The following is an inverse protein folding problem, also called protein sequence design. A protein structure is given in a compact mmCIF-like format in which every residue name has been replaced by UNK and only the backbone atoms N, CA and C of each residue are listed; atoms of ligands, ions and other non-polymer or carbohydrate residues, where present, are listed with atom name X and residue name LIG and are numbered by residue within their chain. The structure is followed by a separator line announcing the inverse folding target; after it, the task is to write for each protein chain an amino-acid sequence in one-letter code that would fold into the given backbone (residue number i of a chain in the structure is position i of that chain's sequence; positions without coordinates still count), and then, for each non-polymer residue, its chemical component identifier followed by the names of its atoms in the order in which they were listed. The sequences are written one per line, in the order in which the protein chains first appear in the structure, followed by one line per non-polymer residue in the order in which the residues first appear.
data_IF_461161353328
#
_entry.id   IF_461161353328
#
_cell.length_a   1.000
_cell.length_b   1.000
_cell.length_c   1.000
_cell.angle_alpha   90.00
_cell.angle_beta   90.00
_cell.angle_gamma   90.00
#
_symmetry.space_group_name_H-M   'P 1'
#
loop_
_entity.id
_entity.type
_entity.pdbx_description
1 polymer ?
#
# COMPACT_ATOMS: atom_id res chain seq x y z
N UNK A 1 -11.25 -19.68 -2.87
CA UNK A 1 -10.66 -19.35 -1.21
C UNK A 1 -10.97 -20.13 -0.10
N UNK A 2 -10.41 -20.43 0.79
CA UNK A 2 -10.07 -21.64 1.60
C UNK A 2 -11.57 -21.34 2.89
N UNK A 3 -11.99 -22.01 3.53
CA UNK A 3 -12.89 -21.42 4.82
C UNK A 3 -12.40 -20.59 5.57
N UNK A 4 -10.81 -20.96 5.71
CA UNK A 4 -10.13 -20.07 6.74
C UNK A 4 -10.07 -18.66 6.17
N UNK A 5 -9.92 -18.51 5.32
CA UNK A 5 -9.70 -17.11 4.34
C UNK A 5 -11.22 -16.45 4.53
N UNK A 6 -12.25 -16.80 4.15
CA UNK A 6 -13.30 -16.73 3.71
C UNK A 6 -14.04 -16.08 5.21
N UNK A 7 -13.92 -16.96 6.42
CA UNK A 7 -13.89 -16.51 7.29
C UNK A 7 -13.18 -15.26 8.18
N UNK A 8 -11.90 -15.05 7.69
CA UNK A 8 -11.11 -14.18 8.23
C UNK A 8 -11.82 -12.90 7.28
N UNK A 9 -11.80 -12.73 6.52
CA UNK A 9 -12.70 -11.82 5.03
C UNK A 9 -13.99 -11.61 6.11
N UNK A 10 -15.13 -12.31 6.30
CA UNK A 10 -16.19 -11.64 7.01
C UNK A 10 -16.05 -11.35 8.17
N UNK A 11 -15.14 -11.59 8.93
CA UNK A 11 -15.07 -10.76 10.57
C UNK A 11 -14.02 -9.50 10.37
N UNK A 12 -13.42 -9.42 9.26
CA UNK A 12 -12.66 -8.04 8.99
C UNK A 12 -13.93 -7.21 8.62
N UNK A 13 -14.43 -7.67 7.61
CA UNK A 13 -15.79 -6.32 7.13
C UNK A 13 -16.80 -5.97 7.95
N UNK A 14 -16.66 -6.73 8.90
CA UNK A 14 -17.46 -6.82 10.29
C UNK A 14 -17.21 -5.76 10.96
N UNK A 15 -15.84 -5.52 11.07
CA UNK A 15 -15.00 -4.53 12.26
C UNK A 15 -15.46 -2.99 12.04
N UNK A 16 -15.71 -2.86 13.00
CA UNK A 16 -16.16 -1.16 13.21
C UNK A 16 -14.91 -0.32 12.61
N UNK A 17 -13.47 -0.83 12.76
CA UNK A 17 -12.42 0.15 12.09
C UNK A 17 -12.51 0.17 10.86
N UNK A 18 -12.46 -1.05 10.05
CA UNK A 18 -12.67 -1.62 8.63
C UNK A 18 -14.11 -0.51 8.05
N UNK A 19 -15.22 -0.79 8.22
CA UNK A 19 -16.71 0.04 8.31
C UNK A 19 -16.28 1.41 8.08
N UNK A 20 -15.33 2.54 9.42
CA UNK A 20 -15.46 3.76 9.72
C UNK A 20 -14.59 3.69 8.27
N UNK A 21 -13.31 3.14 8.11
CA UNK A 21 -12.43 3.71 7.28
C UNK A 21 -12.84 3.35 5.92
N UNK A 22 -13.98 2.91 5.27
CA UNK A 22 -14.74 2.53 4.20
C UNK A 22 -15.59 3.82 3.94
N UNK A 23 -16.29 4.51 5.23
CA UNK A 23 -17.17 5.42 5.20
C UNK A 23 -16.38 6.63 4.96
N UNK A 24 -15.11 7.11 5.50
CA UNK A 24 -14.28 7.77 5.79
C UNK A 24 -14.09 8.04 4.11
N UNK A 25 -13.30 7.10 3.49
CA UNK A 25 -12.93 7.50 2.46
C UNK A 25 -13.67 7.49 1.21
N UNK A 26 -15.22 7.24 1.75
CA UNK A 26 -16.23 7.16 0.65
C UNK A 26 -16.49 8.88 0.30
N UNK A 27 -16.63 9.38 1.87
CA UNK A 27 -16.76 10.85 2.34
C UNK A 27 -16.18 11.82 1.30
N UNK A 28 -14.59 11.58 1.94
CA UNK A 28 -13.27 12.13 0.91
C UNK A 28 -13.69 11.99 0.00
N UNK A 29 -13.46 10.73 -0.66
CA UNK A 29 -13.37 10.69 -2.38
C UNK A 29 -14.41 11.51 -3.25
N UNK A 30 -15.91 11.36 -2.14
CA UNK A 30 -16.78 11.90 -2.63
C UNK A 30 -16.85 13.55 -3.17
N UNK A 31 -16.55 14.46 -1.91
CA UNK A 31 -16.04 15.86 -1.40
C UNK A 31 -14.96 15.94 -2.41
N UNK A 32 -13.82 15.05 -2.52
CA UNK A 32 -12.56 16.28 -3.58
C UNK A 32 -12.86 15.61 -4.76
N UNK A 33 -13.54 14.74 -5.97
CA UNK A 33 -14.59 14.53 -6.52
C UNK A 33 -15.64 15.21 -7.56
N UNK A 34 -16.55 15.62 -6.61
CA UNK A 34 -17.76 16.30 -6.79
C UNK A 34 -17.26 17.67 -6.13
N UNK A 35 -16.35 18.37 -5.80
CA UNK A 35 -16.44 19.52 -5.53
C UNK A 35 -15.25 20.53 -6.71
N UNK A 36 -14.72 19.76 -7.10
CA UNK A 36 -13.14 20.36 -8.10
C UNK A 36 -14.15 19.99 -9.44
N UNK A 37 -14.40 21.21 -10.28
CA UNK A 37 -14.55 21.10 -11.73
C UNK A 37 -13.60 20.76 -12.80
N UNK A 38 -12.18 20.56 -11.85
CA UNK A 38 -10.96 20.08 -12.70
C UNK A 38 -10.63 18.70 -12.13
N UNK A 39 -11.63 17.85 -13.48
CA UNK A 39 -10.56 16.50 -13.14
C UNK A 39 -10.01 15.95 -12.62
N UNK A 40 -8.57 16.48 -13.60
CA UNK A 40 -7.39 16.23 -13.07
C UNK A 40 -6.46 16.33 -11.64
N UNK A 41 -6.90 17.73 -10.99
CA UNK A 41 -6.93 18.37 -9.95
C UNK A 41 -7.74 17.68 -9.10
N UNK A 42 -8.96 17.38 -9.23
CA UNK A 42 -9.47 16.36 -8.13
C UNK A 42 -8.82 15.13 -7.38
N UNK A 43 -8.78 14.37 -9.09
CA UNK A 43 -8.02 13.08 -8.96
C UNK A 43 -6.59 13.03 -8.45
N UNK A 44 -5.90 13.72 -8.80
CA UNK A 44 -4.53 14.00 -8.39
C UNK A 44 -4.55 14.63 -6.32
N UNK A 45 -5.61 15.12 -6.30
CA UNK A 45 -5.82 15.50 -4.87
C UNK A 45 -6.25 14.12 -3.96
N UNK A 46 -6.85 13.62 -4.67
CA UNK A 46 -7.59 11.94 -3.91
C UNK A 46 -6.48 11.19 -4.23
N UNK A 47 -5.30 11.36 -5.42
CA UNK A 47 -4.44 10.50 -4.56
C UNK A 47 -3.39 10.83 -3.81
N UNK A 48 -3.46 11.52 -3.72
CA UNK A 48 -2.57 12.05 -2.14
C UNK A 48 -3.28 11.48 -1.19
N UNK A 49 -4.27 11.33 -0.87
CA UNK A 49 -5.47 11.18 0.35
C UNK A 49 -5.20 9.58 -0.12
N UNK A 50 -5.30 8.91 -0.97
CA UNK A 50 -4.94 7.16 -0.96
C UNK A 50 -3.53 7.04 -0.64
N UNK A 51 -2.44 8.01 -1.31
CA UNK A 51 -1.13 7.53 -1.01
C UNK A 51 -0.83 7.57 0.74
N UNK A 52 -1.66 8.00 1.47
CA UNK A 52 -1.36 8.32 2.56
C UNK A 52 -2.20 7.53 3.13
N UNK A 53 -3.47 7.58 3.35
CA UNK A 53 -4.47 7.50 4.53
C UNK A 53 -3.93 5.16 3.93
N UNK A 54 -4.23 5.16 2.98
CA UNK A 54 -4.58 3.20 2.58
C UNK A 54 -3.61 2.82 3.41
N UNK A 55 -1.89 3.24 2.96
CA UNK A 55 -0.99 2.61 4.03
C UNK A 55 -0.83 2.39 5.39
N UNK A 56 -1.05 3.68 5.82
CA UNK A 56 -1.33 4.09 7.24
C UNK A 56 -2.54 2.81 7.80
N UNK A 57 -3.44 2.83 7.38
CA UNK A 57 -4.74 1.97 8.10
C UNK A 57 -4.37 0.53 7.58
N UNK A 58 -3.93 0.64 6.25
CA UNK A 58 -3.87 -1.26 6.12
C UNK A 58 -2.46 -1.49 7.15
N UNK A 59 -1.52 -1.01 7.55
CA UNK A 59 -0.78 -1.14 7.99
C UNK A 59 -0.61 -1.56 9.52
N UNK A 60 -1.52 -0.72 10.38
CA UNK A 60 -1.64 -0.39 11.47
C UNK A 60 -2.87 -1.43 12.02
N UNK A 61 -3.78 -1.87 10.63
CA UNK A 61 -4.96 -2.47 11.15
C UNK A 61 -4.80 -3.84 11.16
N UNK A 62 -3.68 -4.17 10.27
CA UNK A 62 -3.10 -5.60 9.63
C UNK A 62 -2.57 -5.91 10.81
N UNK A 63 -1.45 -5.10 11.16
CA UNK A 63 -0.12 -5.11 12.53
C UNK A 63 -1.44 -5.40 14.08
N UNK A 64 -2.38 -5.09 14.14
CA UNK A 64 -3.11 -5.19 15.02
C UNK A 64 -4.07 -6.37 14.85
N UNK A 65 -4.65 -6.20 14.17
CA UNK A 65 -5.67 -7.86 13.47
C UNK A 65 -4.52 -8.88 13.66
N UNK A 66 -3.37 -9.16 13.34
CA UNK A 66 -2.76 -10.14 13.66
C UNK A 66 -2.51 -10.90 15.25
N UNK A 67 -2.40 -9.59 15.97
CA UNK A 67 -2.32 -9.46 17.66
C UNK A 67 -3.64 -10.01 17.75
N UNK A 68 -4.13 -9.23 18.25
CA UNK A 68 -5.97 -10.28 18.79
C UNK A 68 -5.82 -11.17 18.13
N UNK A 69 -5.45 -11.91 16.76
CA UNK A 69 -5.99 -13.14 16.25
C UNK A 69 -4.84 -14.40 16.81
N UNK A 70 -3.93 -13.97 17.98
CA UNK A 70 -3.14 -14.70 18.17
C UNK A 70 -3.55 -15.89 18.65
N UNK A 71 -4.99 -15.77 19.35
CA UNK A 71 -5.57 -17.06 20.53
C UNK A 71 -5.68 -18.07 19.07
N UNK A 72 -6.18 -17.51 17.85
CA UNK A 72 -7.09 -18.00 17.01
C UNK A 72 -6.53 -18.65 15.87
N UNK A 73 -5.09 -18.46 15.93
CA UNK A 73 -4.22 -18.56 15.41
C UNK A 73 -2.96 -20.27 15.39
N UNK A 74 -3.41 -19.99 17.12
CA UNK A 74 -2.64 -21.19 17.84
C UNK A 74 -3.61 -22.13 17.61
N UNK A 75 -4.71 -21.73 18.10
CA UNK A 75 -5.66 -23.14 17.93
C UNK A 75 -5.81 -23.63 16.38
N UNK A 76 -5.34 -22.68 15.24
CA UNK A 76 -4.84 -23.63 14.16
C UNK A 76 -4.26 -24.22 13.84
N UNK A 77 -3.12 -23.97 14.57
CA UNK A 77 -1.90 -24.60 14.60
C UNK A 77 -1.70 -25.97 15.23
N UNK A 78 -2.92 -25.94 16.13
CA UNK A 78 -2.85 -26.78 17.67
C UNK A 78 -4.03 -28.32 16.02
N UNK A 79 -4.22 -27.80 14.98
CA UNK A 79 -5.31 -28.94 14.12
C UNK A 79 -3.70 -29.16 13.12
N UNK A 80 -4.13 -30.41 12.45
CA UNK A 80 -3.16 -30.57 11.52
C UNK A 80 -2.92 -29.90 10.02
N UNK A 81 -2.81 -28.36 10.57
CA UNK A 81 -2.86 -27.52 8.95
C UNK A 81 -1.43 -27.17 9.15
N UNK A 82 -0.95 -27.68 7.86
CA UNK A 82 0.40 -26.52 7.82
C UNK A 82 0.62 -25.07 7.83
N UNK A 83 1.96 -24.95 8.92
CA UNK A 83 1.90 -22.94 9.59
C UNK A 83 1.84 -22.28 8.34
N UNK A 84 2.38 -22.44 7.18
CA UNK A 84 2.15 -21.70 6.07
C UNK A 84 1.04 -21.63 5.67
N UNK A 85 0.21 -22.63 5.20
CA UNK A 85 -1.02 -22.41 4.96
C UNK A 85 -1.91 -21.39 5.77
N UNK A 86 -1.73 -21.59 7.10
CA UNK A 86 -2.37 -20.62 7.99
C UNK A 86 -2.20 -19.17 7.80
N UNK A 87 -0.81 -18.50 7.52
CA UNK A 87 -0.17 -17.57 7.62
C UNK A 87 -0.76 -17.09 6.34
N UNK A 88 -0.59 -17.97 5.16
CA UNK A 88 -0.92 -17.34 3.65
C UNK A 88 -2.71 -17.32 3.99
N UNK A 89 -3.06 -17.76 4.43
CA UNK A 89 -5.22 -17.47 4.30
C UNK A 89 -5.27 -16.22 5.40
N UNK A 90 -3.99 -16.34 6.29
CA UNK A 90 -4.55 -14.62 7.40
C UNK A 90 -3.97 -13.41 6.12
N UNK A 91 -3.21 -13.41 5.53
CA UNK A 91 -2.65 -12.88 4.40
C UNK A 91 -3.68 -12.41 3.33
N UNK A 92 -4.30 -13.58 2.74
CA UNK A 92 -5.69 -13.12 1.76
C UNK A 92 -6.90 -12.77 2.32
N UNK A 93 -6.90 -13.12 3.91
CA UNK A 93 -8.25 -12.82 4.19
C UNK A 93 -8.29 -10.76 4.49
N UNK A 94 -7.06 -10.77 4.99
CA UNK A 94 -6.67 -9.30 5.24
C UNK A 94 -6.30 -8.21 3.92
N UNK A 95 -5.86 -9.13 3.20
CA UNK A 95 -5.53 -7.76 1.96
C UNK A 95 -7.04 -7.72 1.14
N UNK A 96 -7.68 -9.24 1.38
CA UNK A 96 -8.94 -9.04 0.35
C UNK A 96 -10.04 -7.75 1.33
N UNK A 97 -10.04 -8.04 2.23
CA UNK A 97 -11.05 -7.04 2.78
C UNK A 97 -10.89 -5.96 2.85
N UNK A 98 -9.42 -5.90 3.26
CA UNK A 98 -8.86 -3.72 2.85
C UNK A 98 -9.23 -3.39 1.54
N UNK A 99 -8.95 -4.34 0.17
CA UNK A 99 -8.76 -4.25 -1.22
C UNK A 99 -10.29 -3.22 -1.08
N UNK A 100 -11.50 -4.64 -1.08
CA UNK A 100 -12.69 -4.50 -1.00
C UNK A 100 -13.42 -3.27 -0.20
N UNK A 101 -12.68 -2.44 1.07
CA UNK A 101 -13.07 -1.48 1.88
C UNK A 101 -12.83 -0.42 1.01
N UNK A 102 -11.46 -0.08 0.33
CA UNK A 102 -11.18 0.68 -0.52
C UNK A 102 -11.69 0.67 -1.78
N UNK A 103 -11.84 -0.37 -2.30
CA UNK A 103 -12.86 -0.07 -3.00
C UNK A 103 -14.23 0.59 -3.27
N UNK A 104 -14.74 0.12 -2.41
CA UNK A 104 -16.26 0.58 -1.91
C UNK A 104 -16.04 2.10 -1.78
N UNK A 105 -15.14 2.20 -0.86
CA UNK A 105 -14.70 3.65 -0.16
C UNK A 105 -14.38 4.95 -1.52
N UNK A 106 -13.42 4.14 -2.38
CA UNK A 106 -12.75 5.40 -3.11
C UNK A 106 -13.63 4.37 -4.57
N UNK A 107 -13.44 3.86 -5.51
CA UNK A 107 -14.02 2.91 -6.28
C UNK A 107 -15.66 3.69 -7.04
N UNK A 108 -16.30 3.57 -6.19
CA UNK A 108 -17.95 3.99 -6.45
C UNK A 108 -17.55 5.61 -6.84
N UNK A 109 -17.43 6.62 -5.88
CA UNK A 109 -17.05 8.04 -6.41
C UNK A 109 -16.02 8.13 -7.62
N UNK A 110 -14.83 7.39 -7.95
CA UNK A 110 -13.75 7.48 -9.23
C UNK A 110 -14.60 6.77 -10.21
N UNK A 111 -15.92 5.96 -9.90
CA UNK A 111 -16.19 5.12 -11.21
C UNK A 111 -17.57 6.47 -11.78
N UNK A 112 -17.85 7.27 -10.95
CA UNK A 112 -18.94 8.35 -10.99
C UNK A 112 -17.95 9.62 -12.16
N UNK A 113 -17.11 9.57 -11.14
CA UNK A 113 -16.77 11.06 -11.81
C UNK A 113 -15.48 11.58 -12.12
N UNK A 114 -14.96 10.32 -12.50
CA UNK A 114 -13.25 10.40 -13.04
C UNK A 114 -13.39 9.43 -14.56
N UNK A 115 -12.08 10.17 -15.51
CA UNK A 115 -12.42 9.00 -16.98
C UNK A 115 -11.67 7.76 -16.59
N UNK A 116 -12.45 6.75 -16.86
CA UNK A 116 -11.72 5.41 -17.26
C UNK A 116 -10.16 4.79 -16.70
N UNK A 117 -9.45 5.77 -17.74
CA UNK A 117 -8.30 6.04 -17.86
C UNK A 117 -7.25 6.37 -16.56
N UNK A 118 -7.68 7.17 -16.07
CA UNK A 118 -7.43 8.10 -14.59
C UNK A 118 -7.52 7.69 -13.22
N UNK A 119 -8.51 7.13 -13.56
CA UNK A 119 -10.03 6.24 -12.28
C UNK A 119 -8.72 5.37 -12.06
N UNK A 120 -8.87 4.24 -13.18
CA UNK A 120 -8.14 2.98 -13.30
C UNK A 120 -6.47 2.73 -12.40
N UNK A 121 -5.76 3.82 -12.71
CA UNK A 121 -4.88 3.80 -12.45
C UNK A 121 -4.77 4.26 -10.90
N UNK A 122 -5.70 5.11 -9.89
CA UNK A 122 -5.71 5.37 -8.66
C UNK A 122 -5.95 3.76 -7.86
N UNK A 123 -6.89 3.21 -8.64
CA UNK A 123 -7.52 2.10 -8.23
C UNK A 123 -6.82 1.33 -7.95
N UNK A 124 -5.60 0.89 -9.08
CA UNK A 124 -4.98 -0.28 -9.08
C UNK A 124 -3.79 0.39 -8.40
N UNK A 125 -3.09 1.64 -8.12
CA UNK A 125 -2.28 2.05 -6.64
C UNK A 125 -3.00 1.75 -5.56
N UNK A 126 -4.37 1.71 -4.88
CA UNK A 126 -4.68 1.78 -3.86
C UNK A 126 -4.87 0.09 -3.45
N UNK A 127 -5.10 -0.42 -4.28
CA UNK A 127 -5.13 -1.95 -4.74
C UNK A 127 -3.46 -2.68 -4.20
N UNK A 128 -2.47 -2.20 -4.85
CA UNK A 128 -1.24 -2.24 -4.65
C UNK A 128 -0.80 -2.44 -3.35
N UNK A 129 -1.28 -0.85 -2.99
CA UNK A 129 -0.44 -0.32 -1.61
C UNK A 129 -1.66 -1.30 -0.77
N UNK A 130 -2.58 -1.86 -0.38
CA UNK A 130 -3.24 -2.16 0.57
C UNK A 130 -2.03 -2.89 0.57
N UNK A 131 -2.17 -3.88 -0.70
CA UNK A 131 -1.48 -5.62 -0.47
C UNK A 131 0.11 -5.61 0.29
N UNK A 132 0.67 -4.47 -0.15
CA UNK A 132 2.38 -4.46 0.09
C UNK A 132 2.36 -3.67 1.51
N UNK A 133 1.61 -3.09 2.27
CA UNK A 133 1.30 -2.41 3.88
C UNK A 133 1.00 -3.73 4.84
N UNK A 134 0.01 -4.50 4.20
CA UNK A 134 -0.64 -5.97 4.47
C UNK A 134 0.47 -6.52 4.70
N UNK A 135 1.74 -7.11 3.73
CA UNK A 135 2.56 -7.81 3.79
C UNK A 135 3.70 -7.12 5.03
N UNK A 136 4.12 -6.00 4.85
CA UNK A 136 4.83 -5.57 5.69
C UNK A 136 4.14 -5.46 7.00
N UNK A 137 3.38 -5.13 7.41
CA UNK A 137 2.61 -5.28 8.48
C UNK A 137 2.66 -7.27 9.42
N UNK A 138 2.49 -8.04 8.57
CA UNK A 138 2.44 -8.78 8.90
C UNK A 138 3.97 -9.22 9.26
N UNK A 139 5.12 -8.97 8.69
CA UNK A 139 6.35 -9.11 8.84
C UNK A 139 6.69 -8.11 9.97
N UNK A 140 6.41 -7.10 9.79
CA UNK A 140 6.84 -6.02 12.00
C UNK A 140 6.35 -6.96 13.03
N UNK A 141 4.84 -7.80 12.51
CA UNK A 141 4.31 -8.72 14.03
C UNK A 141 5.25 -9.41 14.02
N UNK A 142 5.91 -10.21 13.42
CA UNK A 142 6.32 -11.39 13.30
C UNK A 142 8.12 -11.05 13.97
N UNK A 143 8.40 -9.78 13.78
CA UNK A 143 9.86 -9.37 14.47
C UNK A 143 9.56 -9.13 16.03
N UNK A 144 8.25 -9.01 16.20
CA UNK A 144 7.83 -8.59 17.70
C UNK A 144 6.96 -9.18 18.27
N UNK A 145 6.91 -9.95 20.03
CA UNK A 145 6.24 -10.27 20.60
C UNK A 145 5.36 -9.30 21.48
N UNK A 146 5.84 -8.42 21.80
CA UNK A 146 4.87 -7.30 22.61
C UNK A 146 4.37 -6.61 21.28
N UNK A 147 2.79 -6.36 21.34
CA UNK A 147 2.00 -5.58 20.52
C UNK A 147 2.36 -4.28 20.73
N UNK A 148 2.81 -3.40 21.70
CA UNK A 148 3.08 -2.28 21.61
C UNK A 148 4.06 -1.55 20.40
N UNK A 149 5.60 -2.47 20.71
CA UNK A 149 6.44 -2.50 19.94
C UNK A 149 6.28 -2.99 18.31
N UNK A 150 5.22 -3.92 17.89
CA UNK A 150 4.90 -4.39 17.05
C UNK A 150 4.12 -2.53 16.00
N UNK A 151 3.26 -2.42 16.97
CA UNK A 151 2.41 -1.08 16.49
C UNK A 151 3.72 -0.21 16.30
N UNK A 152 4.57 0.04 16.91
CA UNK A 152 5.16 1.12 17.12
C UNK A 152 6.32 0.87 15.67
N UNK A 153 6.49 -0.41 15.56
CA UNK A 153 7.48 -0.82 14.03
C UNK A 153 6.89 -0.18 12.98
N UNK A 154 5.62 -1.00 12.94
CA UNK A 154 4.34 -0.56 11.25
C UNK A 154 4.15 0.59 11.80
N UNK A 155 3.72 1.89 12.41
CA UNK A 155 4.02 3.13 12.10
C UNK A 155 5.38 3.91 12.04
N UNK A 156 6.27 3.30 12.18
CA UNK A 156 7.58 3.58 11.38
C UNK A 156 7.78 3.06 10.39
N UNK A 157 7.66 2.38 10.17
CA UNK A 157 7.76 1.80 8.14
C UNK A 157 6.58 2.74 7.87
N UNK A 158 5.36 2.81 8.21
CA UNK A 158 4.56 3.46 7.18
C UNK A 158 5.56 5.87 7.18
N UNK A 159 5.73 5.89 8.23
CA UNK A 159 6.42 6.96 8.32
C UNK A 159 7.78 7.23 7.88
N UNK A 160 8.49 6.16 7.76
CA UNK A 160 9.80 6.52 6.90
C UNK A 160 9.12 5.88 5.36
N UNK A 161 8.67 5.76 4.98
CA UNK A 161 8.22 5.30 3.17
C UNK A 161 7.54 6.58 2.92
N UNK A 162 6.10 6.74 3.78
CA UNK A 162 5.23 8.57 3.67
C UNK A 162 5.58 9.84 3.21
N UNK A 163 7.29 10.01 4.57
CA UNK A 163 7.31 11.40 4.60
C UNK A 163 9.21 11.05 4.69
N UNK A 164 9.78 10.40 5.58
CA UNK A 164 11.32 10.66 5.72
C UNK A 164 11.84 10.30 3.79
N UNK A 165 11.39 9.15 3.82
CA UNK A 165 12.06 8.76 2.68
C UNK A 165 12.19 10.16 1.04
N UNK A 166 11.21 10.42 1.41
CA UNK A 166 11.29 11.46 0.27
C UNK A 166 11.87 12.65 0.39
N UNK A 167 11.90 12.81 2.07
CA UNK A 167 12.68 13.88 2.21
C UNK A 167 14.21 13.66 1.72
N UNK A 168 14.46 12.04 2.28
CA UNK A 168 15.93 11.87 1.64
C UNK A 168 16.39 11.98 0.59
N UNK A 169 15.27 11.97 -0.49
CA UNK A 169 15.40 11.64 -1.55
C UNK A 169 15.97 13.10 -1.99
N UNK A 170 14.97 14.27 -1.33
CA UNK A 170 15.03 15.54 -2.13
C UNK A 170 16.64 16.05 -1.61
N UNK A 171 17.04 15.67 -0.16
CA UNK A 171 18.35 16.07 0.09
C UNK A 171 19.58 15.71 -0.57
N UNK A 172 19.36 14.50 -0.81
CA UNK A 172 20.55 13.72 -1.79
C UNK A 172 20.49 14.43 -3.28
N UNK A 173 19.43 14.77 -4.07
CA UNK A 173 19.25 15.87 -5.28
C UNK A 173 20.02 17.01 -5.06
N UNK A 174 19.69 17.61 -3.95
CA UNK A 174 20.46 18.72 -3.50
C UNK A 174 21.63 19.09 -3.58
N UNK A 175 22.58 18.06 -2.82
CA UNK A 175 23.55 17.77 -2.02
C UNK A 175 24.25 17.27 -3.48
N UNK A 176 24.25 16.50 -4.34
CA UNK A 176 24.57 15.96 -6.04
C UNK A 176 24.29 16.85 -6.79
N UNK A 177 23.27 18.00 -7.09
CA UNK A 177 23.04 19.37 -8.16
C UNK A 177 23.79 18.97 -9.10
N UNK A 178 25.18 19.10 -9.35
CA UNK A 178 26.48 19.28 -10.14
C UNK A 178 26.94 17.80 -10.57
N UNK A 179 26.22 16.84 -10.11
CA UNK A 179 26.60 15.62 -10.75
C UNK A 179 25.87 14.41 -11.38
N UNK A 180 25.78 13.76 -12.38
CA UNK A 180 24.72 12.86 -13.06
C UNK A 180 24.29 12.07 -12.51
N UNK A 181 23.68 12.40 -11.43
CA UNK A 181 23.15 11.01 -10.46
C UNK A 181 21.67 10.50 -10.85
N UNK A 182 21.13 10.87 -12.37
CA UNK A 182 20.11 10.82 -12.71
C UNK A 182 19.84 9.03 -12.77
N UNK A 183 20.32 8.42 -13.03
CA UNK A 183 20.25 6.64 -13.31
C UNK A 183 20.32 6.31 -11.54
N UNK A 184 20.62 6.66 -10.68
CA UNK A 184 20.78 6.42 -9.42
C UNK A 184 19.66 7.15 -8.73
N UNK A 185 18.92 8.09 -8.93
CA UNK A 185 18.18 8.62 -8.57
C UNK A 185 16.57 8.51 -8.63
N UNK A 186 16.59 7.76 -10.04
CA UNK A 186 15.74 6.75 -10.67
C UNK A 186 15.50 5.85 -9.96
N UNK A 187 16.70 5.26 -9.44
CA UNK A 187 16.52 3.26 -8.77
C UNK A 187 16.21 3.82 -7.41
N UNK A 188 16.52 4.88 -6.88
CA UNK A 188 16.54 4.92 -5.46
C UNK A 188 15.08 5.81 -5.49
N UNK A 189 14.24 6.15 -6.10
CA UNK A 189 12.86 6.76 -6.50
C UNK A 189 12.16 4.96 -6.75
N UNK A 190 12.46 4.53 -7.53
CA UNK A 190 11.74 3.17 -7.30
C UNK A 190 11.73 2.36 -6.24
N UNK A 191 12.94 2.16 -5.48
CA UNK A 191 12.57 1.33 -4.03
C UNK A 191 11.66 2.15 -2.96
N UNK A 192 11.05 3.05 -3.23
CA UNK A 192 9.94 3.39 -2.03
C UNK A 192 8.21 3.40 -2.81
N UNK A 193 8.15 2.54 -2.02
CA UNK A 193 6.46 1.96 -2.98
C UNK A 193 5.42 3.05 -3.06
N UNK A 194 5.10 3.85 -2.04
CA UNK A 194 4.30 5.17 -1.69
C UNK A 194 4.79 6.19 -3.25
N UNK A 195 6.20 6.62 -3.25
CA UNK A 195 6.28 7.04 -4.25
C UNK A 195 6.44 6.41 -5.63
N UNK A 196 6.63 5.53 -5.39
CA UNK A 196 6.77 4.71 -6.98
C UNK A 196 5.09 4.63 -7.22
N UNK A 197 4.17 4.20 -6.21
CA UNK A 197 3.24 4.61 -7.00
C UNK A 197 2.39 5.58 -7.09
N UNK A 198 2.88 7.12 -6.82
CA UNK A 198 2.63 8.37 -7.16
C UNK A 198 2.88 8.56 -8.75
N UNK A 199 4.46 8.47 -8.97
CA UNK A 199 5.12 8.07 -10.49
C UNK A 199 4.28 7.92 -11.10
N UNK A 200 3.51 6.22 -10.98
CA UNK A 200 2.99 5.37 -11.67
C UNK A 200 1.40 5.71 -12.52
N UNK A 201 0.91 6.84 -11.24
CA UNK A 201 -0.22 7.58 -11.61
C UNK A 201 -0.23 8.92 -12.25
N UNK A 202 1.02 9.39 -12.05
CA UNK A 202 1.50 10.70 -12.84
C UNK A 202 1.88 10.62 -14.14
N UNK A 203 2.41 9.37 -14.59
CA UNK A 203 3.18 9.02 -15.67
C UNK A 203 1.55 8.92 -16.79
N UNK A 204 0.56 8.24 -15.96
CA UNK A 204 -0.26 7.72 -17.48
C UNK A 204 -1.64 9.31 -16.91
N UNK A 205 -1.29 9.95 -16.22
CA UNK A 205 -2.03 11.74 -16.29
C UNK A 205 -1.37 12.35 -17.80
N UNK A 206 0.06 11.96 -17.75
CA UNK A 206 1.07 12.71 -18.75
C UNK A 206 1.08 14.27 -18.08
N UNK A 207 1.06 14.34 -16.90
CA UNK A 207 1.19 15.69 -16.17
C UNK A 207 2.83 15.86 -15.99
N UNK A 208 3.31 16.14 -16.83
CA UNK A 208 4.84 16.54 -16.52
C UNK A 208 5.28 17.04 -15.07
N UNK A 209 4.57 18.00 -15.35
CA UNK A 209 4.92 19.25 -14.54
C UNK A 209 4.46 19.01 -13.00
N UNK A 210 4.09 17.93 -12.84
CA UNK A 210 3.60 17.95 -11.24
C UNK A 210 4.51 16.34 -10.58
N UNK A 211 5.18 15.77 -11.65
CA UNK A 211 5.69 14.24 -11.37
C UNK A 211 7.03 14.49 -10.11
N UNK A 212 7.48 16.21 -10.12
CA UNK A 212 8.31 16.19 -8.66
C UNK A 212 9.40 15.94 -9.75
N UNK A 213 10.94 16.45 -9.06
CA UNK A 213 12.02 16.40 -9.81
C UNK A 213 12.52 14.62 -9.73
N UNK A 214 12.04 13.76 -8.87
CA UNK A 214 12.50 12.41 -8.95
C UNK A 214 11.93 11.31 -10.17
N UNK A 215 10.29 12.24 -9.53
CA UNK A 215 9.35 11.52 -11.29
C UNK A 215 10.32 11.99 -12.74
N UNK A 216 10.59 13.31 -13.09
CA UNK A 216 10.67 13.97 -14.17
C UNK A 216 11.94 12.34 -14.62
N UNK A 217 12.80 12.72 -13.35
CA UNK A 217 13.75 11.78 -13.77
C UNK A 217 13.62 10.40 -13.97
N UNK A 218 12.42 10.25 -13.14
CA UNK A 218 12.20 8.25 -13.65
C UNK A 218 11.84 8.44 -14.94
N UNK A 219 10.52 9.13 -15.25
CA UNK A 219 10.34 9.72 -16.91
C UNK A 219 11.50 9.68 -17.98
N UNK A 220 12.43 10.33 -17.52
CA UNK A 220 13.50 10.59 -18.11
C UNK A 220 14.58 9.16 -18.90
N UNK A 221 14.93 8.61 -17.83
CA UNK A 221 15.40 7.18 -17.74
C UNK A 221 14.78 5.81 -18.25
N UNK A 222 13.53 6.11 -17.99
CA UNK A 222 12.71 4.83 -18.89
C UNK A 222 11.20 5.43 -19.32
N UNK A 223 11.60 6.30 -19.77
CA UNK A 223 10.11 6.78 -21.03
C UNK A 223 8.84 6.19 -19.96
N UNK A 224 7.87 7.21 -20.71
CA UNK A 224 6.14 7.27 -20.28
C UNK A 224 5.68 5.63 -20.02
N UNK A 225 6.00 5.11 -21.30
CA UNK A 225 5.47 3.75 -21.27
C UNK A 225 6.34 2.52 -20.19
N UNK A 226 7.24 2.61 -21.11
CA UNK A 226 8.60 1.83 -19.87
C UNK A 226 8.28 2.25 -18.25
N UNK A 227 8.50 3.28 -17.85
CA UNK A 227 8.03 3.57 -16.90
C UNK A 227 6.76 3.65 -15.90
N UNK A 228 5.72 2.88 -16.78
CA UNK A 228 4.46 2.38 -16.16
C UNK A 228 5.17 0.96 -15.87
N UNK A 229 5.08 0.43 -17.15
CA UNK A 229 5.85 -1.27 -16.67
C UNK A 229 6.58 -1.73 -15.89
N UNK A 230 7.41 -0.91 -15.74
CA UNK A 230 8.65 -0.76 -14.44
C UNK A 230 7.78 -1.01 -13.11
N UNK A 231 7.30 0.65 -13.21
CA UNK A 231 6.55 0.47 -11.57
C UNK A 231 5.39 -0.22 -11.24
N UNK A 232 5.02 -1.08 -12.07
CA UNK A 232 3.59 -1.95 -12.15
C UNK A 232 4.64 -3.89 -11.63
N UNK A 233 5.84 -4.06 -12.32
CA UNK A 233 6.91 -4.48 -12.28
C UNK A 233 7.06 -4.78 -10.64
N UNK A 234 8.15 -3.41 -9.90
CA UNK A 234 8.40 -3.13 -8.88
C UNK A 234 7.53 -2.93 -7.81
N UNK A 235 6.36 -2.55 -7.96
CA UNK A 235 5.16 -2.86 -7.15
C UNK A 235 4.98 -4.30 -6.63
N UNK A 236 4.57 -5.09 -7.97
CA UNK A 236 4.59 -6.50 -7.54
C UNK A 236 5.66 -7.40 -6.95
N UNK A 237 6.86 -7.08 -7.13
CA UNK A 237 8.42 -7.34 -6.22
C UNK A 237 7.91 -6.92 -4.82
N UNK A 238 7.06 -5.60 -4.55
CA UNK A 238 6.97 -5.40 -3.18
C UNK A 238 5.70 -5.87 -2.48
N UNK A 239 4.69 -6.33 -3.31
CA UNK A 239 3.78 -7.50 -2.98
C UNK A 239 4.42 -8.68 -2.10
N UNK A 240 5.07 -9.58 -2.89
CA UNK A 240 5.78 -10.93 -2.76
C UNK A 240 6.84 -10.97 -1.76
N UNK A 241 7.94 -9.99 -1.87
CA UNK A 241 8.83 -10.23 -0.83
C UNK A 241 8.69 -9.92 0.36
N UNK A 242 7.92 -9.00 0.92
CA UNK A 242 7.80 -9.12 2.24
C UNK A 242 7.10 -10.26 3.03
N UNK A 243 5.97 -10.69 2.30
CA UNK A 243 5.12 -11.52 2.08
C UNK A 243 6.04 -12.60 2.46
N UNK A 244 7.08 -13.30 1.19
CA UNK A 244 7.47 -14.46 1.46
C UNK A 244 8.24 -14.69 2.77
N UNK A 245 8.96 -13.33 2.81
CA UNK A 245 10.02 -13.32 3.71
C UNK A 245 9.27 -13.07 5.46
N UNK A 246 7.98 -13.10 5.61
CA UNK A 246 6.97 -12.80 6.80
C UNK A 246 6.74 -14.65 6.91
N UNK A 247 6.55 -15.18 6.05
CA UNK A 247 6.09 -16.82 5.95
C UNK A 247 7.29 -17.76 6.14
N UNK A 248 8.69 -17.59 5.85
CA UNK A 248 9.48 -17.88 6.05
C UNK A 248 9.89 -17.88 7.63
N UNK A 249 10.02 -16.60 8.38
CA UNK A 249 10.28 -16.84 9.39
C UNK A 249 8.84 -17.00 10.38
N UNK A 250 7.62 -16.72 9.59
CA UNK A 250 6.73 -17.81 10.92
C UNK A 250 6.72 -19.07 10.71
N UNK A 251 7.46 -19.90 9.40
CA UNK A 251 7.62 -21.42 9.62
C UNK A 251 8.39 -21.84 10.28
N UNK A 252 9.47 -20.73 10.74
CA UNK A 252 10.98 -20.71 11.79
C UNK A 252 10.34 -20.78 13.19
N UNK A 253 9.67 -19.90 13.28
CA UNK A 253 9.16 -19.54 14.98
C UNK A 253 8.62 -20.19 15.77
N UNK A 254 8.97 -20.94 16.75
CA UNK A 254 8.30 -21.94 17.37
C UNK A 254 7.52 -20.48 18.45
N UNK A 255 6.73 -20.88 18.75
CA UNK A 255 5.08 -20.35 19.06
C UNK A 255 4.73 -21.37 20.68
#
# INVERSE_FOLDING_TARGET
MNKIARFILFDILKNKIVIMYTILLFIISWSVLGLDNNETKATLSLLNVVLLVVPLVSIIFSTIYVYNSSQFIELLLSQPVPRGKVWFNLFLGLSTALILAFLLGCGIPILLYSSIETGLSVLITGIFLSIIFTSLAMLAAIFSRDRAKGIGISIFIWMFFAIIYDGILLLLMFQFADYPIEGIMATLAAINPIGLSRIFVLLQLDVAAMLGQAGAIFKQVFGAGGGMVISLLILTIWTFVPFLWSLILFNKKNL
#
